data_IF_752525734743
#
_entry.id   IF_752525734743
#
_cell.length_a   1.000
_cell.length_b   1.000
_cell.length_c   1.000
_cell.angle_alpha   90.00
_cell.angle_beta   90.00
_cell.angle_gamma   90.00
#
_symmetry.space_group_name_H-M   'P 1'
#
loop_
_entity.id
_entity.type
_entity.pdbx_description
1 polymer ?
#
# COMPACT_ATOMS: atom_id res chain seq x y z
N UNK A 1 23.34 62.65 47.42
CA UNK A 1 22.21 63.02 48.55
C UNK A 1 21.86 64.57 48.08
N UNK A 2 21.13 65.11 47.24
CA UNK A 2 20.87 66.61 47.36
C UNK A 2 19.88 66.74 48.32
N UNK A 3 19.65 67.13 49.28
CA UNK A 3 18.49 68.04 49.92
C UNK A 3 17.77 69.07 48.84
N UNK A 4 16.66 69.00 48.32
CA UNK A 4 15.63 69.54 48.02
C UNK A 4 15.43 70.46 49.54
N UNK A 5 15.53 71.60 48.83
CA UNK A 5 14.90 72.39 49.98
C UNK A 5 13.30 73.15 49.22
N UNK A 6 12.06 72.58 49.49
CA UNK A 6 11.05 73.19 49.47
C UNK A 6 10.86 74.06 50.47
N UNK A 7 10.55 75.39 49.82
CA UNK A 7 10.05 76.42 50.87
C UNK A 7 8.86 76.23 50.26
N UNK A 8 7.66 76.61 51.28
CA UNK A 8 6.53 76.81 50.91
C UNK A 8 6.19 78.29 51.28
N UNK A 9 5.77 78.89 50.00
CA UNK A 9 5.54 80.16 49.66
C UNK A 9 3.69 80.38 50.59
N UNK A 10 3.52 81.21 51.80
CA UNK A 10 1.98 81.71 52.12
C UNK A 10 1.13 82.33 50.78
N UNK A 11 0.18 81.97 50.88
CA UNK A 11 -0.74 82.30 50.04
C UNK A 11 -0.96 83.94 49.93
N UNK A 12 -0.82 84.80 51.25
CA UNK A 12 -0.35 86.45 51.13
C UNK A 12 0.84 87.05 50.31
N UNK A 13 1.17 86.38 50.15
CA UNK A 13 2.90 86.20 49.36
C UNK A 13 2.64 86.06 48.14
N UNK A 14 1.69 85.30 48.06
CA UNK A 14 1.68 84.85 46.11
C UNK A 14 0.69 86.20 45.93
N UNK A 15 -0.62 85.93 46.83
CA UNK A 15 -1.49 87.22 46.40
C UNK A 15 -0.39 88.84 46.14
N UNK A 16 0.12 89.10 47.07
CA UNK A 16 0.83 90.30 46.85
C UNK A 16 1.46 90.37 45.37
N UNK A 17 2.37 88.86 45.03
CA UNK A 17 2.60 89.02 43.91
C UNK A 17 2.32 89.26 42.81
N UNK A 18 1.19 88.94 42.62
CA UNK A 18 -0.27 89.06 41.97
C UNK A 18 -0.70 90.16 41.75
N UNK A 19 -0.32 91.16 42.62
CA UNK A 19 -1.08 92.34 42.83
C UNK A 19 0.26 93.23 42.52
N UNK A 20 1.48 93.29 43.24
CA UNK A 20 2.48 93.73 42.04
C UNK A 20 2.90 94.00 40.99
N UNK A 21 2.94 92.54 40.34
CA UNK A 21 3.11 92.12 38.69
C UNK A 21 2.19 91.48 38.29
N UNK A 22 1.21 92.07 38.02
CA UNK A 22 0.13 91.09 37.05
C UNK A 22 0.32 90.64 35.48
N UNK A 23 1.02 91.21 35.13
CA UNK A 23 1.54 90.78 33.52
C UNK A 23 2.80 89.77 33.83
N UNK A 24 3.20 89.97 34.97
CA UNK A 24 4.15 89.01 35.48
C UNK A 24 3.68 87.35 35.34
N UNK A 25 2.67 87.70 36.14
CA UNK A 25 1.55 86.27 36.39
C UNK A 25 0.92 85.62 35.27
N UNK A 26 0.25 86.49 34.96
CA UNK A 26 0.15 86.20 33.38
C UNK A 26 0.83 85.29 32.41
N UNK A 27 1.49 85.76 32.58
CA UNK A 27 3.03 85.72 31.56
C UNK A 27 3.31 84.27 31.76
N UNK A 28 3.47 83.80 33.11
CA UNK A 28 3.71 82.54 33.70
C UNK A 28 2.69 81.38 33.58
N UNK A 29 1.68 82.09 33.52
CA UNK A 29 0.39 81.17 33.75
C UNK A 29 0.07 81.11 32.35
N UNK A 30 0.40 81.49 31.36
CA UNK A 30 0.12 81.29 29.75
C UNK A 30 1.24 80.61 29.19
N UNK A 31 2.36 80.52 29.64
CA UNK A 31 3.66 79.47 30.18
C UNK A 31 3.58 78.67 29.99
N UNK A 32 3.05 78.19 31.56
CA UNK A 32 2.34 76.81 31.90
C UNK A 32 1.33 76.26 31.06
N UNK A 33 0.05 76.94 30.72
CA UNK A 33 -1.00 76.83 29.72
C UNK A 33 -0.33 75.78 28.57
N UNK A 34 0.61 76.70 27.73
CA UNK A 34 1.28 76.09 26.93
C UNK A 34 2.39 74.83 26.76
N UNK A 35 3.20 74.80 28.05
CA UNK A 35 3.95 73.73 28.33
C UNK A 35 2.86 72.47 28.30
N UNK A 36 1.93 72.81 29.39
CA UNK A 36 0.89 71.48 29.27
C UNK A 36 0.17 71.30 28.33
N UNK A 37 0.01 71.83 27.31
CA UNK A 37 -0.25 71.35 26.06
C UNK A 37 0.40 70.97 25.20
N UNK A 38 1.27 71.29 25.31
CA UNK A 38 2.84 70.78 24.19
C UNK A 38 3.17 68.95 24.83
N UNK A 39 3.02 69.19 26.11
CA UNK A 39 3.63 67.95 26.62
C UNK A 39 2.16 66.80 26.62
N UNK A 40 1.01 67.60 26.31
CA UNK A 40 0.01 66.50 26.45
C UNK A 40 -0.27 66.08 24.55
N UNK A 41 0.14 66.97 23.80
CA UNK A 41 -0.05 66.31 22.57
C UNK A 41 1.47 65.70 22.34
N UNK A 42 2.63 66.10 22.78
CA UNK A 42 3.79 65.21 22.21
C UNK A 42 3.67 63.27 23.13
N UNK A 43 3.24 64.00 24.27
CA UNK A 43 2.78 61.90 24.77
C UNK A 43 1.50 61.67 24.18
N UNK A 44 0.34 62.01 23.21
CA UNK A 44 -0.68 61.56 22.73
C UNK A 44 -0.01 61.35 21.56
N UNK A 45 0.90 61.56 20.69
CA UNK A 45 1.40 61.64 19.77
C UNK A 45 2.56 61.02 19.57
N UNK A 46 3.58 60.30 20.34
CA UNK A 46 4.42 59.95 20.43
C UNK A 46 3.97 58.39 21.50
N UNK A 47 3.30 58.68 22.14
CA UNK A 47 2.93 57.01 22.69
C UNK A 47 1.74 56.49 22.03
N UNK A 48 0.77 57.31 21.24
CA UNK A 48 -0.71 56.88 21.17
C UNK A 48 -0.28 56.35 19.65
N UNK A 49 0.04 57.10 18.71
CA UNK A 49 0.45 57.28 17.46
C UNK A 49 1.37 56.37 16.75
N UNK A 50 2.58 56.64 17.32
CA UNK A 50 3.84 56.38 16.74
C UNK A 50 4.23 54.97 17.41
N UNK A 51 3.44 54.27 18.82
CA UNK A 51 3.88 52.94 18.71
C UNK A 51 2.57 52.05 18.33
N UNK A 52 1.53 52.54 18.00
CA UNK A 52 0.33 51.68 17.34
C UNK A 52 1.06 51.63 15.87
N UNK A 53 1.46 52.54 14.97
CA UNK A 53 2.44 52.16 14.16
C UNK A 53 3.71 51.31 13.91
N UNK A 54 4.51 51.33 14.90
CA UNK A 54 5.33 51.06 14.91
C UNK A 54 5.09 49.29 15.13
N UNK A 55 4.24 49.11 16.25
CA UNK A 55 3.69 47.78 16.47
C UNK A 55 3.01 47.13 15.18
N UNK A 56 2.19 47.93 14.86
CA UNK A 56 1.77 47.37 13.59
C UNK A 56 2.46 47.00 12.34
N UNK A 57 3.46 48.18 11.99
CA UNK A 57 4.33 47.79 10.86
C UNK A 57 5.71 46.36 11.67
N UNK A 58 6.20 46.30 12.64
CA UNK A 58 6.66 44.94 13.16
C UNK A 58 6.21 43.74 12.99
N UNK A 59 4.71 43.92 13.20
CA UNK A 59 4.43 42.81 13.20
C UNK A 59 4.11 41.95 12.00
N UNK A 60 3.40 43.23 11.11
CA UNK A 60 2.84 42.91 9.87
C UNK A 60 4.53 42.30 9.19
N UNK A 61 5.67 42.95 8.98
CA UNK A 61 6.98 42.28 8.32
C UNK A 61 7.48 41.36 8.70
N UNK A 62 7.44 41.06 10.12
CA UNK A 62 7.64 39.78 10.92
C UNK A 62 7.26 38.72 10.60
N UNK A 63 5.64 38.99 10.69
CA UNK A 63 4.83 37.77 10.22
C UNK A 63 5.00 37.45 9.06
N UNK A 64 5.15 38.14 7.68
CA UNK A 64 5.19 38.27 6.23
C UNK A 64 6.33 37.51 6.03
N UNK A 65 7.98 37.88 6.58
CA UNK A 65 9.05 37.06 6.87
C UNK A 65 9.14 36.21 7.47
N UNK A 66 8.38 35.69 8.46
CA UNK A 66 8.51 34.41 9.07
C UNK A 66 7.66 33.22 8.67
N UNK A 67 6.79 33.52 7.97
CA UNK A 67 5.54 32.95 7.23
C UNK A 67 6.73 32.44 6.11
N UNK A 68 7.02 33.21 5.15
CA UNK A 68 7.55 32.89 3.86
C UNK A 68 9.26 32.45 4.29
N UNK A 69 9.45 32.52 4.81
CA UNK A 69 10.51 31.79 5.44
C UNK A 69 10.78 30.43 6.19
N UNK A 70 9.55 30.45 6.55
CA UNK A 70 9.14 29.26 7.26
C UNK A 70 8.37 27.91 6.40
N UNK A 71 8.02 28.80 5.17
CA UNK A 71 7.17 27.77 4.09
C UNK A 71 8.33 27.01 3.21
N UNK A 72 9.18 27.99 2.75
CA UNK A 72 10.15 27.46 2.32
C UNK A 72 11.24 27.01 2.81
N UNK A 73 11.51 26.68 3.75
CA UNK A 73 12.28 25.82 4.30
C UNK A 73 11.42 24.63 5.06
N UNK A 74 10.18 24.64 5.46
CA UNK A 74 9.48 23.62 5.58
C UNK A 74 9.25 22.55 4.33
N UNK A 75 8.93 23.28 3.38
CA UNK A 75 8.48 22.77 1.78
C UNK A 75 9.72 21.96 1.20
N UNK A 76 10.85 22.35 1.61
CA UNK A 76 12.31 21.76 1.22
C UNK A 76 12.41 20.68 1.91
N UNK A 77 12.69 20.45 3.15
CA UNK A 77 12.52 19.54 3.70
C UNK A 77 11.04 18.45 3.74
N UNK A 78 10.29 18.64 3.59
CA UNK A 78 8.99 17.82 3.15
C UNK A 78 9.62 17.63 1.81
N UNK A 79 9.82 18.38 0.71
CA UNK A 79 10.62 17.82 -1.00
C UNK A 79 11.27 16.47 -1.06
N UNK A 80 12.37 16.81 0.16
CA UNK A 80 13.76 15.75 0.37
C UNK A 80 13.13 14.27 0.90
N UNK A 81 12.49 14.60 2.33
CA UNK A 81 11.81 13.93 2.71
C UNK A 81 11.32 12.59 2.00
N UNK A 82 10.26 13.25 1.05
CA UNK A 82 9.52 12.71 -0.18
C UNK A 82 10.30 11.97 -1.25
N UNK A 83 11.13 12.79 -1.68
CA UNK A 83 11.97 11.94 -2.40
C UNK A 83 13.23 10.65 -1.66
N UNK A 84 13.76 10.95 -0.57
CA UNK A 84 14.10 9.95 0.09
C UNK A 84 13.23 8.52 0.37
N UNK A 85 11.90 8.80 0.55
CA UNK A 85 10.62 7.73 0.62
C UNK A 85 10.40 7.22 -0.62
N UNK A 86 10.37 7.90 -1.64
CA UNK A 86 10.46 7.48 -2.79
C UNK A 86 11.00 6.24 -3.03
N UNK A 87 12.98 6.59 -3.17
CA UNK A 87 13.86 6.19 -3.21
C UNK A 87 13.86 4.37 -2.61
N UNK A 88 13.45 4.75 -1.47
CA UNK A 88 13.63 3.41 -0.10
C UNK A 88 11.91 2.79 -0.97
N UNK A 89 11.25 3.07 -1.37
CA UNK A 89 10.35 2.10 -2.08
C UNK A 89 10.70 1.40 -3.09
N UNK A 90 11.08 2.80 -4.03
CA UNK A 90 11.26 1.69 -5.07
C UNK A 90 12.76 0.72 -5.00
N UNK A 91 13.13 1.09 -3.76
CA UNK A 91 14.57 -0.06 -3.37
C UNK A 91 14.06 -1.43 -2.88
N UNK A 92 12.04 -0.89 -1.83
CA UNK A 92 12.44 -1.97 -1.32
C UNK A 92 11.45 -3.16 -2.21
N UNK A 93 11.02 -2.56 -3.17
CA UNK A 93 9.92 -3.05 -4.32
C UNK A 93 11.06 -3.61 -5.01
N UNK A 94 12.20 -3.46 -5.69
CA UNK A 94 13.20 -4.21 -6.23
C UNK A 94 13.66 -5.65 -5.72
N UNK A 95 13.85 -5.24 -4.62
CA UNK A 95 14.90 -6.32 -3.32
C UNK A 95 13.44 -7.67 -3.33
N UNK A 96 12.13 -7.23 -3.04
CA UNK A 96 11.39 -7.81 -2.76
C UNK A 96 10.88 -9.05 -4.07
N UNK A 97 10.95 -8.51 -5.16
CA UNK A 97 10.51 -8.79 -7.22
C UNK A 97 11.92 -9.68 -6.79
N UNK A 98 13.25 -8.86 -7.17
CA UNK A 98 14.79 -10.35 -7.28
C UNK A 98 14.56 -11.15 -6.61
N UNK A 99 14.26 -11.07 -4.86
CA UNK A 99 14.47 -12.13 -4.30
C UNK A 99 13.07 -12.69 -4.60
N UNK A 100 12.02 -12.57 -4.69
CA UNK A 100 10.70 -12.81 -5.11
C UNK A 100 11.17 -14.43 -6.43
N UNK A 101 11.52 -13.82 -7.09
CA UNK A 101 12.06 -14.49 -8.88
C UNK A 101 13.13 -15.10 -8.07
N UNK A 102 14.13 -15.12 -7.81
CA UNK A 102 15.60 -15.78 -7.40
C UNK A 102 15.02 -17.17 -6.44
N UNK A 103 14.40 -16.52 -5.45
CA UNK A 103 14.39 -17.79 -4.75
C UNK A 103 13.26 -18.90 -4.70
N UNK A 104 11.99 -18.35 -5.00
CA UNK A 104 10.75 -18.93 -4.62
C UNK A 104 10.41 -19.43 -6.30
N UNK A 105 10.66 -18.71 -7.43
CA UNK A 105 9.89 -18.95 -8.35
C UNK A 105 11.10 -20.23 -9.30
N UNK A 106 12.31 -19.67 -9.45
CA UNK A 106 13.51 -20.49 -10.09
C UNK A 106 14.56 -21.27 -9.00
N UNK A 107 14.12 -21.17 -7.92
CA UNK A 107 14.85 -22.65 -7.18
C UNK A 107 14.15 -23.15 -6.25
N UNK A 108 13.66 -23.32 -5.23
CA UNK A 108 12.56 -24.22 -5.02
C UNK A 108 11.40 -24.67 -5.27
N UNK A 109 10.63 -24.49 -6.63
CA UNK A 109 9.86 -24.81 -7.71
C UNK A 109 10.67 -25.79 -8.49
N UNK A 110 11.92 -25.43 -8.94
CA UNK A 110 12.28 -26.62 -10.20
C UNK A 110 13.12 -27.49 -9.07
N UNK A 111 13.48 -27.38 -8.40
CA UNK A 111 13.78 -28.50 -6.95
C UNK A 111 12.87 -29.08 -6.57
N UNK A 112 11.49 -28.47 -6.47
CA UNK A 112 10.45 -29.03 -5.92
C UNK A 112 9.74 -29.80 -7.35
N UNK A 113 9.74 -29.62 -8.50
CA UNK A 113 9.52 -29.98 -9.93
C UNK A 113 10.15 -31.70 -9.73
N UNK A 114 11.91 -31.20 -10.12
CA UNK A 114 12.77 -32.35 -9.95
C UNK A 114 12.72 -33.48 -8.93
N UNK A 115 12.18 -32.94 -7.75
CA UNK A 115 12.11 -34.28 -6.76
C UNK A 115 10.69 -34.81 -6.86
N UNK A 116 9.63 -33.97 -7.37
CA UNK A 116 8.36 -34.83 -7.79
C UNK A 116 8.45 -35.76 -9.08
N UNK A 117 9.46 -35.68 -9.81
CA UNK A 117 9.77 -36.04 -11.41
C UNK A 117 10.17 -37.24 -11.01
N UNK A 118 11.23 -37.21 -9.82
CA UNK A 118 12.05 -38.39 -9.71
C UNK A 118 11.38 -39.14 -8.32
N UNK A 119 10.63 -39.00 -7.58
CA UNK A 119 9.80 -39.58 -6.71
C UNK A 119 8.83 -40.57 -7.76
N UNK A 120 8.24 -39.70 -8.99
CA UNK A 120 7.37 -40.56 -9.73
C UNK A 120 8.06 -41.84 -10.48
N UNK A 121 9.26 -41.41 -11.07
CA UNK A 121 10.29 -41.95 -11.55
C UNK A 121 11.01 -43.39 -10.76
N UNK A 122 10.48 -43.49 -9.59
CA UNK A 122 11.26 -44.58 -9.31
C UNK A 122 10.34 -45.89 -9.21
N UNK A 123 10.68 -46.74 -10.75
CA UNK A 123 10.57 -47.70 -10.45
C UNK A 123 9.63 -48.70 -10.07
N UNK A 124 8.31 -48.37 -10.44
CA UNK A 124 7.34 -49.20 -9.01
C UNK A 124 5.57 -49.25 -10.20
N UNK A 125 5.55 -47.78 -10.49
CA UNK A 125 4.52 -47.33 -11.29
C UNK A 125 4.21 -47.20 -12.29
N UNK A 126 4.95 -46.78 -13.83
CA UNK A 126 3.83 -46.48 -15.25
C UNK A 126 3.93 -47.63 -16.22
N UNK A 127 4.32 -48.64 -16.13
CA UNK A 127 3.64 -49.90 -16.41
C UNK A 127 2.05 -49.93 -16.53
N UNK A 128 1.28 -49.54 -15.60
CA UNK A 128 -0.06 -49.68 -15.67
C UNK A 128 -0.87 -48.23 -15.50
N UNK A 129 -0.31 -47.24 -16.59
CA UNK A 129 -0.96 -46.02 -16.57
C UNK A 129 -0.96 -45.71 -17.92
N UNK A 130 -0.34 -46.61 -18.55
CA UNK A 130 -0.81 -46.67 -20.35
C UNK A 130 -1.30 -48.14 -21.02
N UNK A 131 -2.03 -48.16 -20.28
CA UNK A 131 -3.69 -49.07 -21.50
C UNK A 131 -4.26 -47.57 -21.89
N UNK A 132 -3.90 -47.86 -23.09
CA UNK A 132 -4.84 -47.23 -24.36
C UNK A 132 -6.14 -47.83 -23.63
N UNK A 133 -6.89 -47.15 -23.81
CA UNK A 133 -8.38 -47.84 -23.61
C UNK A 133 -8.88 -48.70 -24.43
N UNK A 134 -8.77 -50.10 -23.83
CA UNK A 134 -9.27 -50.98 -24.99
C UNK A 134 -10.21 -51.62 -24.41
N UNK A 135 -11.07 -51.07 -25.18
CA UNK A 135 -12.58 -51.94 -25.72
C UNK A 135 -12.36 -53.00 -25.78
N UNK A 136 -12.69 -53.89 -25.24
CA UNK A 136 -12.43 -55.31 -25.79
C UNK A 136 -11.42 -56.33 -24.97
N UNK A 137 -12.07 -57.45 -24.67
CA UNK A 137 -11.66 -58.63 -24.29
C UNK A 137 -10.56 -59.69 -25.00
N UNK A 138 -9.59 -59.91 -24.38
CA UNK A 138 -8.24 -61.01 -25.22
C UNK A 138 -9.50 -62.41 -25.38
N UNK A 139 -8.73 -63.35 -26.09
CA UNK A 139 -9.33 -64.53 -26.07
C UNK A 139 -8.91 -65.32 -24.71
N UNK A 140 -8.00 -65.20 -23.85
CA UNK A 140 -7.72 -65.61 -22.37
C UNK A 140 -8.21 -64.89 -21.56
N UNK A 141 -8.72 -63.38 -21.69
CA UNK A 141 -9.94 -62.70 -20.17
C UNK A 141 -11.18 -63.02 -20.39
N UNK A 142 -11.11 -63.25 -21.88
CA UNK A 142 -12.64 -63.75 -22.14
C UNK A 142 -13.34 -65.46 -21.82
N UNK A 143 -12.22 -66.37 -21.84
CA UNK A 143 -11.94 -67.70 -21.16
C UNK A 143 -12.05 -67.66 -19.64
N UNK A 144 -11.41 -67.23 -19.09
CA UNK A 144 -11.74 -66.68 -17.94
C UNK A 144 -13.17 -65.89 -17.56
N UNK A 145 -13.53 -64.81 -18.11
CA UNK A 145 -14.88 -64.60 -17.64
C UNK A 145 -15.69 -65.39 -17.85
N UNK A 146 -16.08 -66.25 -18.62
CA UNK A 146 -17.15 -67.22 -19.10
C UNK A 146 -16.74 -68.75 -18.46
N UNK A 147 -16.06 -68.88 -17.72
CA UNK A 147 -15.56 -70.12 -17.06
C UNK A 147 -15.21 -71.45 -17.98
N UNK A 148 -14.75 -70.69 -19.49
CA UNK A 148 -14.37 -71.82 -20.57
C UNK A 148 -13.09 -71.88 -20.77
N UNK A 149 -12.73 -72.86 -21.68
CA UNK A 149 -10.81 -73.07 -21.79
C UNK A 149 -10.89 -72.09 -23.29
N UNK A 150 -9.49 -71.87 -23.28
CA UNK A 150 -9.05 -70.99 -24.27
C UNK A 150 -9.07 -71.08 -25.83
N UNK A 151 -9.26 -72.85 -25.66
CA UNK A 151 -9.32 -73.37 -26.97
C UNK A 151 -10.59 -73.30 -27.34
N UNK A 152 -11.56 -73.09 -26.49
CA UNK A 152 -12.77 -73.29 -27.04
C UNK A 152 -13.19 -71.88 -27.28
N UNK A 153 -12.69 -70.81 -26.91
CA UNK A 153 -12.99 -68.99 -27.46
C UNK A 153 -12.17 -69.29 -28.94
N UNK A 154 -10.71 -69.58 -29.20
CA UNK A 154 -10.25 -69.93 -30.20
C UNK A 154 -10.96 -70.61 -31.21
N UNK A 155 -11.49 -71.66 -30.95
CA UNK A 155 -12.37 -72.29 -31.84
C UNK A 155 -13.20 -71.40 -32.58
N UNK A 156 -14.29 -71.00 -31.56
CA UNK A 156 -15.09 -70.07 -31.72
C UNK A 156 -15.34 -68.98 -32.52
N UNK A 157 -14.03 -68.20 -32.28
CA UNK A 157 -13.60 -67.69 -33.57
C UNK A 157 -13.17 -67.36 -34.55
N UNK A 158 -12.78 -69.12 -34.77
CA UNK A 158 -12.10 -69.59 -36.23
C UNK A 158 -13.51 -69.65 -36.54
N UNK A 159 -14.61 -70.21 -36.20
CA UNK A 159 -15.92 -70.80 -36.59
C UNK A 159 -16.46 -69.32 -37.04
N UNK A 160 -16.45 -68.66 -36.36
CA UNK A 160 -17.22 -66.94 -36.80
C UNK A 160 -16.26 -66.80 -37.67
N UNK A 161 -15.04 -66.57 -37.95
CA UNK A 161 -14.54 -66.20 -39.08
C UNK A 161 -14.99 -67.05 -40.87
N UNK A 162 -14.87 -67.87 -40.17
CA UNK A 162 -15.20 -68.90 -40.95
C UNK A 162 -17.03 -68.94 -42.01
N UNK A 163 -17.40 -68.15 -41.13
CA UNK A 163 -19.77 -68.14 -41.47
C UNK A 163 -20.32 -69.51 -40.96
N UNK A 164 -19.81 -70.37 -40.13
CA UNK A 164 -20.25 -71.18 -39.75
C UNK A 164 -21.19 -70.98 -38.16
N UNK A 165 -22.16 -70.70 -38.23
CA UNK A 165 -22.70 -70.56 -37.05
C UNK A 165 -22.83 -71.26 -36.47
N UNK A 166 -22.18 -72.51 -35.30
CA UNK A 166 -22.99 -73.45 -34.34
C UNK A 166 -22.86 -72.86 -33.53
N UNK A 167 -23.90 -72.94 -32.50
CA UNK A 167 -23.92 -72.31 -31.15
C UNK A 167 -23.59 -72.80 -30.34
N UNK A 168 -22.25 -72.50 -29.32
CA UNK A 168 -21.80 -73.08 -28.16
C UNK A 168 -22.70 -74.06 -27.06
N UNK A 169 -22.45 -75.53 -27.20
CA UNK A 169 -23.32 -76.16 -25.97
C UNK A 169 -23.10 -75.55 -24.57
N UNK A 170 -21.59 -74.90 -24.38
CA UNK A 170 -21.40 -74.38 -23.14
C UNK A 170 -21.92 -73.11 -22.89
N UNK A 171 -22.35 -72.47 -24.32
CA UNK A 171 -22.73 -70.93 -23.60
C UNK A 171 -23.53 -70.28 -24.98
N UNK A 172 -25.04 -71.22 -25.23
CA UNK A 172 -25.96 -70.77 -26.57
C UNK A 172 -25.74 -69.51 -27.19
N UNK A 173 -25.76 -68.51 -26.00
CA UNK A 173 -26.33 -66.97 -26.37
C UNK A 173 -24.73 -66.33 -26.05
N UNK A 174 -23.78 -67.12 -26.81
CA UNK A 174 -22.16 -65.96 -27.02
C UNK A 174 -22.24 -65.85 -28.03
N UNK A 175 -22.88 -66.20 -29.49
CA UNK A 175 -22.35 -64.66 -30.23
C UNK A 175 -23.71 -64.16 -30.36
N UNK A 176 -24.58 -64.21 -29.64
CA UNK A 176 -25.40 -63.16 -29.47
C UNK A 176 -25.28 -61.88 -28.45
N UNK A 177 -24.65 -62.01 -27.54
CA UNK A 177 -23.76 -61.39 -26.48
C UNK A 177 -22.27 -60.44 -27.18
N UNK A 178 -21.37 -61.30 -27.76
CA UNK A 178 -20.49 -60.75 -28.22
C UNK A 178 -20.03 -60.95 -29.51
N UNK A 179 -19.17 -59.95 -29.93
CA UNK A 179 -18.68 -59.41 -31.64
C UNK A 179 -17.24 -59.23 -31.03
N UNK A 180 -16.45 -59.82 -32.45
CA UNK A 180 -14.88 -59.21 -32.72
C UNK A 180 -15.39 -57.77 -33.23
N UNK A 181 -14.27 -56.96 -32.67
CA UNK A 181 -13.67 -55.77 -33.00
C UNK A 181 -12.95 -55.73 -34.01
N UNK A 182 -12.37 -54.42 -34.61
CA UNK A 182 -11.26 -54.48 -35.79
C UNK A 182 -10.41 -54.76 -34.99
N UNK A 183 -9.78 -54.83 -34.05
CA UNK A 183 -8.56 -55.46 -33.49
C UNK A 183 -8.76 -57.10 -33.01
N UNK A 184 -9.51 -57.63 -33.47
CA UNK A 184 -10.15 -59.32 -33.30
C UNK A 184 -10.18 -59.47 -32.12
N UNK A 185 -10.46 -58.43 -31.00
CA UNK A 185 -10.73 -58.39 -29.49
C UNK A 185 -12.38 -58.47 -29.57
N UNK A 186 -13.28 -59.39 -28.22
CA UNK A 186 -13.92 -59.62 -27.75
C UNK A 186 -15.08 -58.36 -27.15
N UNK A 187 -16.15 -57.74 -28.01
CA UNK A 187 -16.57 -56.86 -27.23
C UNK A 187 -17.69 -57.24 -27.30
N UNK A 188 -18.57 -56.94 -25.97
CA UNK A 188 -20.04 -57.01 -25.28
C UNK A 188 -20.62 -56.16 -26.47
N UNK A 189 -22.07 -56.64 -26.68
CA UNK A 189 -22.89 -56.11 -27.35
C UNK A 189 -23.41 -55.81 -26.35
N UNK A 190 -23.60 -55.28 -25.77
CA UNK A 190 -24.67 -54.09 -25.48
C UNK A 190 -25.97 -54.00 -26.10
#
# INVERSE_FOLDING_TARGET
MSKIISFSISDRYLDKIRSLYPNLTENLAFKQFVTDRLDLSLDDTLDGDLDGKLKTLVKSELNALLDARLDDAVGKLIGDLSERLSRVESRLGSRLDDNLDATILDGILDDSLDAIILEDNSDKGLDNMVSPLKIGYTDQELAEKLGVTVASIKRWKTHFNKGKYSKPFTCPDFFEKWHLNEDKLWESKE
#
